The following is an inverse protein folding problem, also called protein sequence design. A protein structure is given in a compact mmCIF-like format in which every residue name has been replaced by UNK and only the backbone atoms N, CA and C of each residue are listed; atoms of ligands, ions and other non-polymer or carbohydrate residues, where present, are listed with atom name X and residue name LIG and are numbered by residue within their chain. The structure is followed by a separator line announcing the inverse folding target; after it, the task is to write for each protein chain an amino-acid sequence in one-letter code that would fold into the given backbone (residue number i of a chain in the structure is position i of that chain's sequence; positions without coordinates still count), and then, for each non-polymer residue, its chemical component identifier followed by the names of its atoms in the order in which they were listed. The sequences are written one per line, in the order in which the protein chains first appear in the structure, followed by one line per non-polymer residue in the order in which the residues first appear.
data_IF_366518324557
#
_entry.id   IF_366518324557
#
_cell.length_a   1.000
_cell.length_b   1.000
_cell.length_c   1.000
_cell.angle_alpha   90.00
_cell.angle_beta   90.00
_cell.angle_gamma   90.00
#
_symmetry.space_group_name_H-M   'P 1'
#
loop_
_entity.id
_entity.type
_entity.pdbx_description
1 polymer ?
#
# COMPACT_ATOMS: atom_id res chain seq x y z
N UNK A 1 11.38 -7.49 -15.97
CA UNK A 1 10.04 -6.12 -16.98
C UNK A 1 8.87 -7.22 -16.78
N UNK A 2 7.49 -6.63 -16.34
CA UNK A 2 6.60 -7.41 -15.91
C UNK A 2 5.96 -7.46 -17.48
N UNK A 3 6.26 -8.24 -18.59
CA UNK A 3 5.74 -7.94 -19.58
C UNK A 3 4.33 -9.10 -19.99
N UNK A 4 4.43 -10.04 -18.79
CA UNK A 4 2.88 -10.97 -18.53
C UNK A 4 1.83 -10.28 -17.71
N UNK A 5 1.97 -9.42 -17.11
CA UNK A 5 0.89 -8.27 -16.26
C UNK A 5 0.60 -7.46 -17.58
N UNK A 6 0.99 -7.04 -18.28
CA UNK A 6 1.03 -6.22 -19.62
C UNK A 6 0.24 -6.99 -20.53
N UNK A 7 0.47 -8.26 -20.97
CA UNK A 7 -0.21 -8.84 -21.91
C UNK A 7 -1.92 -8.94 -21.40
N UNK A 8 -1.77 -9.61 -20.02
CA UNK A 8 -3.00 -9.86 -19.13
C UNK A 8 -4.16 -8.51 -19.36
N UNK A 9 -3.64 -7.37 -18.94
CA UNK A 9 -4.12 -6.20 -19.12
C UNK A 9 -4.74 -5.89 -20.50
N UNK A 10 -3.55 -5.91 -21.24
CA UNK A 10 -4.15 -5.56 -22.80
C UNK A 10 -5.31 -6.81 -23.27
N UNK A 11 -5.16 -7.98 -22.99
CA UNK A 11 -6.11 -8.98 -23.51
C UNK A 11 -7.41 -8.96 -23.20
N UNK A 12 -7.75 -8.44 -21.48
CA UNK A 12 -8.51 -7.86 -21.20
C UNK A 12 -9.61 -6.37 -21.61
N UNK A 13 -8.54 -5.42 -21.72
CA UNK A 13 -8.78 -3.98 -22.56
C UNK A 13 -9.32 -3.96 -23.99
N UNK A 14 -8.69 -5.07 -24.84
CA UNK A 14 -8.98 -5.14 -26.22
C UNK A 14 -10.09 -5.39 -26.52
N UNK A 15 -10.52 -6.63 -25.21
CA UNK A 15 -11.94 -7.53 -25.61
C UNK A 15 -13.01 -6.45 -24.99
N UNK A 16 -12.58 -5.41 -24.05
CA UNK A 16 -13.77 -5.04 -23.72
C UNK A 16 -14.21 -5.69 -22.37
N UNK A 17 -13.50 -6.88 -21.88
CA UNK A 17 -13.85 -7.52 -20.58
C UNK A 17 -13.43 -6.82 -19.32
N UNK A 18 -13.90 -6.94 -18.46
CA UNK A 18 -14.35 -6.71 -16.80
C UNK A 18 -13.19 -7.30 -16.22
N UNK A 19 -12.22 -6.92 -15.39
CA UNK A 19 -11.65 -7.87 -14.55
C UNK A 19 -12.48 -8.97 -13.82
N UNK A 20 -12.10 -10.68 -13.95
CA UNK A 20 -12.87 -11.31 -13.07
C UNK A 20 -11.95 -12.20 -12.31
N UNK A 21 -12.51 -13.25 -12.09
CA UNK A 21 -11.63 -14.24 -11.14
C UNK A 21 -10.33 -14.76 -11.40
N UNK A 22 -10.89 -14.97 -13.22
CA UNK A 22 -8.95 -15.60 -13.75
C UNK A 22 -8.69 -14.38 -13.87
N UNK A 23 -8.38 -13.28 -14.21
CA UNK A 23 -7.97 -11.97 -13.87
C UNK A 23 -6.95 -11.77 -12.66
N UNK A 24 -7.88 -12.23 -11.62
CA UNK A 24 -7.19 -11.75 -10.19
C UNK A 24 -5.96 -12.86 -9.97
N UNK A 25 -6.83 -14.27 -10.30
CA UNK A 25 -5.84 -15.51 -10.37
C UNK A 25 -4.54 -14.60 -11.22
N UNK A 26 -4.54 -14.88 -11.99
CA UNK A 26 -3.22 -14.96 -13.19
C UNK A 26 -2.40 -13.56 -12.94
N UNK A 27 -2.73 -12.71 -12.37
CA UNK A 27 -2.47 -11.42 -11.23
C UNK A 27 -1.37 -11.51 -10.36
N UNK A 28 -2.26 -12.50 -9.31
CA UNK A 28 -1.97 -12.69 -7.90
C UNK A 28 -0.28 -14.02 -8.19
N UNK A 29 -0.67 -14.69 -9.36
CA UNK A 29 0.14 -16.16 -9.28
C UNK A 29 1.77 -15.07 -9.75
N UNK A 30 1.97 -14.24 -10.90
CA UNK A 30 2.47 -13.50 -11.37
C UNK A 30 3.51 -12.64 -10.17
N UNK A 31 2.37 -11.72 -9.51
CA UNK A 31 2.90 -10.74 -8.81
C UNK A 31 3.91 -11.65 -7.58
N UNK A 32 3.19 -12.47 -6.94
CA UNK A 32 3.47 -13.58 -6.01
C UNK A 32 5.21 -14.42 -6.26
N UNK A 33 4.84 -15.09 -7.47
CA UNK A 33 6.39 -15.46 -8.09
C UNK A 33 7.32 -14.59 -7.72
N UNK A 34 7.22 -13.59 -8.73
CA UNK A 34 8.45 -12.13 -8.78
C UNK A 34 8.60 -11.85 -7.61
N UNK A 35 7.68 -11.40 -6.20
CA UNK A 35 8.35 -11.23 -4.96
C UNK A 35 8.86 -12.07 -4.02
N UNK A 36 8.67 -13.22 -4.71
CA UNK A 36 8.95 -14.27 -3.64
C UNK A 36 8.65 -14.69 -2.57
N UNK A 37 6.93 -14.44 -2.65
CA UNK A 37 5.73 -14.53 -2.02
C UNK A 37 4.99 -15.79 -1.09
N UNK A 38 5.69 -17.08 -1.90
CA UNK A 38 4.76 -18.00 -1.82
C UNK A 38 5.08 -18.44 0.00
N UNK A 39 5.69 -18.51 0.63
CA UNK A 39 6.00 -19.00 2.17
C UNK A 39 5.48 -18.11 2.55
N UNK A 40 4.72 -17.05 2.25
CA UNK A 40 4.06 -16.10 3.32
C UNK A 40 3.08 -15.74 3.19
N UNK A 41 1.70 -16.95 2.34
CA UNK A 41 0.83 -16.82 1.80
C UNK A 41 0.40 -18.17 1.91
N UNK A 42 -0.57 -18.54 2.99
CA UNK A 42 -0.69 -19.71 3.70
C UNK A 42 -2.15 -20.47 2.53
N UNK A 43 -3.14 -19.47 2.52
CA UNK A 43 -3.88 -19.44 1.68
C UNK A 43 -4.65 -18.28 1.04
N UNK A 44 -5.60 -18.65 0.62
CA UNK A 44 -5.96 -17.37 -0.77
C UNK A 44 -7.51 -18.02 -0.63
N UNK A 45 -8.42 -17.03 -0.15
CA UNK A 45 -10.04 -17.12 0.24
C UNK A 45 -10.69 -16.19 -0.85
N UNK A 46 -11.49 -16.49 -1.37
CA UNK A 46 -12.52 -15.78 -2.49
C UNK A 46 -13.54 -15.59 -1.92
N UNK A 47 -14.10 -16.18 -1.02
CA UNK A 47 -15.37 -15.59 -0.16
C UNK A 47 -15.48 -14.28 1.06
N UNK A 48 -14.71 -13.21 0.61
CA UNK A 48 -15.00 -12.34 1.55
C UNK A 48 -15.99 -11.41 1.70
N UNK A 49 -16.48 -10.89 2.45
CA UNK A 49 -17.37 -9.61 3.27
C UNK A 49 -16.96 -8.65 2.48
N UNK A 50 -15.80 -7.68 2.18
CA UNK A 50 -15.24 -7.36 1.95
C UNK A 50 -13.98 -6.69 0.69
N UNK A 51 -13.54 -5.99 -0.02
CA UNK A 51 -12.90 -5.91 -1.17
C UNK A 51 -11.67 -6.85 -1.07
N UNK A 52 -10.89 -6.71 -0.22
CA UNK A 52 -9.58 -7.90 0.05
C UNK A 52 -8.90 -7.28 1.28
N UNK A 53 -8.35 -8.21 1.93
CA UNK A 53 -7.36 -8.14 3.20
C UNK A 53 -6.68 -9.52 3.08
N UNK A 54 -5.93 -8.52 3.90
CA UNK A 54 -4.54 -9.41 4.20
C UNK A 54 -4.30 -9.98 5.97
N UNK A 55 -4.58 -11.30 6.05
CA UNK A 55 -4.48 -11.24 7.82
C UNK A 55 -3.31 -11.34 8.07
N UNK A 56 -2.80 -10.64 8.41
CA UNK A 56 -1.03 -11.34 9.01
C UNK A 56 -0.34 -11.99 9.91
N UNK A 57 -1.67 -12.45 10.72
CA UNK A 57 -1.32 -13.64 11.92
C UNK A 57 -1.68 -14.98 10.84
N UNK A 58 -3.10 -15.11 10.32
CA UNK A 58 -3.02 -16.11 9.53
C UNK A 58 -2.18 -16.35 8.30
N UNK A 59 -1.45 -15.51 7.81
CA UNK A 59 -1.47 -15.42 6.55
C UNK A 59 -1.98 -15.34 5.37
N UNK A 60 -3.09 -15.31 5.62
CA UNK A 60 -4.44 -15.81 5.00
C UNK A 60 -4.62 -14.09 3.67
N UNK A 61 -4.66 -14.28 2.26
CA UNK A 61 -5.14 -13.60 1.47
C UNK A 61 -6.84 -13.75 0.99
N UNK A 62 -7.11 -12.44 1.38
CA UNK A 62 -9.19 -12.63 1.17
C UNK A 62 -9.86 -11.73 0.05
N UNK A 63 -10.10 -12.04 -0.98
CA UNK A 63 -10.76 -11.16 -2.04
C UNK A 63 -11.95 -11.71 -2.45
N UNK A 64 -12.47 -10.54 -2.82
CA UNK A 64 -14.10 -10.36 -3.31
C UNK A 64 -14.29 -9.87 -4.68
N UNK A 65 -14.05 -10.69 -5.51
CA UNK A 65 -14.24 -9.76 -6.91
C UNK A 65 -15.25 -8.99 -7.27
N UNK A 66 -16.48 -9.47 -6.97
CA UNK A 66 -17.23 -8.45 -7.05
C UNK A 66 -17.07 -7.64 -6.26
N UNK A 67 -16.85 -6.79 -5.29
CA UNK A 67 -16.61 -6.06 -4.10
C UNK A 67 -15.45 -5.27 -4.62
N UNK A 68 -14.54 -5.51 -5.41
CA UNK A 68 -13.58 -5.02 -5.78
C UNK A 68 -13.42 -4.29 -7.28
N UNK A 69 -14.32 -5.13 -8.31
CA UNK A 69 -14.71 -4.18 -9.56
C UNK A 69 -15.90 -3.11 -9.27
N UNK A 70 -16.85 -3.80 -8.22
CA UNK A 70 -17.35 -2.34 -7.77
C UNK A 70 -17.09 -1.27 -7.32
N UNK A 71 -16.03 -1.09 -6.03
CA UNK A 71 -15.33 -0.22 -5.98
C UNK A 71 -14.45 0.21 -6.88
N UNK A 72 -13.89 -0.09 -7.73
CA UNK A 72 -12.92 0.01 -9.08
C UNK A 72 -14.18 1.02 -10.11
N UNK A 73 -15.32 0.64 -10.27
CA UNK A 73 -16.12 1.00 -11.10
C UNK A 73 -16.75 2.60 -10.15
N UNK A 74 -16.99 2.76 -9.24
CA UNK A 74 -17.14 3.54 -8.12
C UNK A 74 -15.97 4.60 -8.29
N UNK A 75 -14.60 4.03 -7.86
CA UNK A 75 -13.81 5.19 -8.06
C UNK A 75 -13.26 5.47 -9.40
N UNK A 76 -13.78 5.02 -10.67
CA UNK A 76 -13.41 5.52 -12.02
C UNK A 76 -14.60 6.30 -11.88
N UNK A 77 -16.09 6.60 -11.79
CA UNK A 77 -16.88 7.34 -11.87
C UNK A 77 -16.50 8.60 -11.28
N UNK A 78 -16.00 8.71 -10.60
CA UNK A 78 -15.91 9.65 -9.27
C UNK A 78 -14.72 10.47 -10.32
N UNK A 79 -13.71 10.10 -10.66
CA UNK A 79 -13.01 10.58 -11.26
C UNK A 79 -12.85 11.05 -13.15
N UNK A 80 -13.54 9.97 -13.26
CA UNK A 80 -14.69 10.26 -15.02
C UNK A 80 -15.56 11.97 -14.63
N UNK A 81 -16.00 12.44 -13.73
CA UNK A 81 -16.78 13.51 -13.08
C UNK A 81 -16.00 14.59 -13.04
N UNK A 82 -14.88 14.09 -12.16
CA UNK A 82 -13.87 15.44 -11.97
C UNK A 82 -12.82 15.83 -12.70
N UNK A 83 -12.39 14.80 -14.23
CA UNK A 83 -11.72 14.84 -15.44
C UNK A 83 -12.65 15.06 -16.03
N UNK A 84 -13.67 14.85 -16.76
CA UNK A 84 -14.90 14.69 -18.38
C UNK A 84 -15.11 16.43 -18.57
N UNK A 85 -14.69 17.28 -17.73
CA UNK A 85 -14.96 18.81 -18.28
C UNK A 85 -13.37 19.31 -18.90
N UNK A 86 -12.61 18.26 -18.73
CA UNK A 86 -11.05 19.00 -19.45
C UNK A 86 -10.44 17.78 -20.47
N UNK A 87 -10.60 16.67 -20.00
CA UNK A 87 -10.21 15.39 -20.84
C UNK A 87 -11.54 14.92 -21.34
N UNK A 88 -11.11 14.22 -22.64
CA UNK A 88 -12.18 13.22 -23.33
C UNK A 88 -11.97 11.94 -22.89
N UNK A 89 -12.35 11.06 -22.03
CA UNK A 89 -11.99 9.91 -21.68
C UNK A 89 -13.04 8.97 -22.75
N UNK A 90 -11.68 8.21 -23.29
CA UNK A 90 -12.44 6.72 -23.89
C UNK A 90 -12.90 5.41 -23.52
N UNK A 91 -13.93 4.58 -23.87
CA UNK A 91 -14.26 3.59 -23.35
C UNK A 91 -13.19 3.06 -22.90
N UNK A 92 -11.88 2.77 -23.63
CA UNK A 92 -10.35 2.34 -23.78
C UNK A 92 -10.30 2.55 -22.48
N UNK A 93 -9.76 3.26 -22.05
CA UNK A 93 -9.66 3.94 -20.92
C UNK A 93 -10.16 3.45 -19.68
N UNK A 94 -11.45 3.84 -19.82
CA UNK A 94 -12.17 2.97 -18.76
C UNK A 94 -11.85 1.70 -18.63
N UNK A 95 -11.75 0.61 -19.08
CA UNK A 95 -11.20 -0.56 -19.13
C UNK A 95 -9.72 -0.95 -18.76
N UNK A 96 -9.23 0.22 -18.70
CA UNK A 96 -7.97 0.39 -18.86
C UNK A 96 -7.60 0.49 -16.72
N UNK A 97 -8.37 1.90 -16.31
CA UNK A 97 -8.66 1.96 -15.38
C UNK A 97 -8.73 1.16 -14.25
N UNK A 98 -9.89 0.41 -14.95
CA UNK A 98 -10.88 -0.57 -14.15
C UNK A 98 -9.57 -1.93 -13.72
N UNK A 99 -8.97 -2.69 -14.64
CA UNK A 99 -8.01 -3.12 -14.73
C UNK A 99 -6.94 -2.69 -13.79
N UNK A 100 -6.33 -1.59 -13.91
CA UNK A 100 -5.09 -1.01 -12.96
C UNK A 100 -5.46 -0.87 -11.54
N UNK A 101 -6.79 -0.47 -11.01
CA UNK A 101 -7.46 -0.04 -9.92
C UNK A 101 -7.55 -1.93 -9.11
N UNK A 102 -8.17 -2.57 -9.97
CA UNK A 102 -7.77 -4.63 -9.61
C UNK A 102 -6.83 -4.54 -9.26
N UNK A 103 -5.57 -4.50 -10.11
CA UNK A 103 -4.35 -4.93 -10.22
C UNK A 103 -3.84 -4.31 -8.77
N UNK A 104 -3.75 -2.72 -8.47
CA UNK A 104 -3.38 -1.99 -7.15
C UNK A 104 -4.15 -2.77 -5.79
N UNK A 105 -4.88 -2.99 -6.09
CA UNK A 105 -5.96 -3.88 -4.88
C UNK A 105 -5.02 -5.12 -4.66
N UNK A 106 -4.74 -5.75 -5.61
CA UNK A 106 -4.04 -7.48 -5.32
C UNK A 106 -2.60 -6.71 -5.18
N UNK A 107 -2.03 -5.62 -5.49
CA UNK A 107 -0.95 -5.27 -4.82
C UNK A 107 -0.87 -4.86 -3.71
N UNK A 108 -1.45 -3.26 -3.18
CA UNK A 108 -1.15 -3.57 -2.40
C UNK A 108 -1.67 -4.60 -1.20
N UNK A 109 -2.40 -5.92 -0.75
CA UNK A 109 -2.70 -7.17 0.05
C UNK A 109 -1.27 -7.94 -0.08
N UNK A 110 -0.47 -8.14 -1.10
CA UNK A 110 0.58 -8.38 -1.66
C UNK A 110 2.05 -7.96 -0.80
N UNK A 111 1.37 -6.10 -0.58
CA UNK A 111 2.55 -5.64 0.24
C UNK A 111 2.81 -5.66 1.84
N UNK A 112 1.58 -5.97 2.22
CA UNK A 112 1.29 -6.34 3.33
C UNK A 112 2.34 -7.87 3.86
N UNK A 113 2.27 -9.15 2.49
CA UNK A 113 2.35 -10.17 2.82
C UNK A 113 4.40 -9.71 3.00
N UNK A 114 4.57 -8.56 1.61
CA UNK A 114 5.86 -8.61 2.05
C UNK A 114 6.62 -7.70 3.58
N UNK A 115 5.70 -6.98 3.68
CA UNK A 115 6.26 -6.55 4.90
C UNK A 115 6.59 -8.03 6.21
N UNK A 116 5.52 -9.06 6.11
CA UNK A 116 5.60 -9.56 7.02
C UNK A 116 7.41 -10.54 6.32
N UNK A 117 7.50 -10.76 5.63
CA UNK A 117 8.68 -11.09 5.04
C UNK A 117 10.12 -10.22 4.95
N UNK A 118 9.33 -9.18 5.33
CA UNK A 118 10.76 -8.07 5.68
C UNK A 118 11.24 -8.13 7.56
N UNK A 119 9.72 -8.31 8.13
CA UNK A 119 10.41 -8.97 9.74
C UNK A 119 10.58 -10.28 9.81
N UNK A 120 10.89 -11.10 9.06
CA UNK A 120 10.82 -12.15 8.78
C UNK A 120 12.50 -12.79 8.54
N UNK A 121 12.69 -12.21 7.71
CA UNK A 121 14.13 -12.31 6.78
C UNK A 121 15.34 -10.99 7.32
N UNK A 122 14.79 -10.13 7.48
CA UNK A 122 15.63 -8.85 7.56
C UNK A 122 16.73 -8.98 8.85
N UNK A 123 18.00 -8.99 8.95
CA UNK A 123 18.49 -9.30 9.80
C UNK A 123 18.57 -7.94 11.30
N UNK A 124 18.76 -7.83 12.04
CA UNK A 124 18.58 -6.54 13.05
C UNK A 124 17.39 -5.74 13.29
N UNK A 125 17.30 -4.76 14.01
CA UNK A 125 16.48 -3.63 14.17
C UNK A 125 16.60 -2.90 13.00
N UNK A 126 15.74 -2.91 11.88
CA UNK A 126 15.82 -1.24 10.65
C UNK A 126 14.58 -0.62 11.25
N UNK A 127 14.52 0.89 11.03
CA UNK A 127 13.53 1.35 11.05
C UNK A 127 11.96 0.85 10.30
N UNK A 128 11.99 0.25 9.77
CA UNK A 128 11.15 0.22 9.10
C UNK A 128 10.31 -1.12 10.00
N UNK A 129 11.51 -2.53 10.12
CA UNK A 129 11.10 -3.14 11.03
C UNK A 129 10.49 -3.21 12.06
N UNK A 130 10.50 -1.91 12.68
CA UNK A 130 10.36 -1.87 14.03
C UNK A 130 8.64 -1.15 14.03
N UNK A 131 8.46 0.04 12.78
CA UNK A 131 7.22 0.58 12.49
C UNK A 131 6.49 -0.87 11.85
N UNK A 132 6.44 -1.35 10.89
CA UNK A 132 5.94 -2.83 10.70
C UNK A 132 5.41 -3.37 12.05
N UNK A 133 6.56 -3.86 12.76
CA UNK A 133 6.57 -4.59 13.83
C UNK A 133 5.33 -3.82 15.11
N UNK A 134 5.50 -2.69 15.27
CA UNK A 134 4.63 -1.57 16.23
C UNK A 134 3.63 -1.87 15.60
N UNK A 135 2.96 -1.49 14.09
CA UNK A 135 1.54 -1.48 13.41
C UNK A 135 1.11 -2.97 14.51
N UNK A 136 1.69 -3.88 13.64
CA UNK A 136 0.90 -5.59 13.98
C UNK A 136 1.00 -5.52 15.60
N UNK A 137 1.87 -4.81 16.31
CA UNK A 137 1.57 -4.86 17.54
C UNK A 137 0.12 -4.01 17.95
N UNK A 138 0.08 -2.90 17.59
CA UNK A 138 -1.49 -2.45 18.22
C UNK A 138 -2.53 -2.96 17.22
N UNK A 139 -2.55 -3.67 16.26
CA UNK A 139 -3.59 -4.33 15.61
C UNK A 139 -3.79 -5.43 16.42
N UNK A 140 -2.93 -5.91 16.67
CA UNK A 140 -3.27 -7.52 18.09
C UNK A 140 -3.87 -6.82 19.35
N UNK A 141 -3.43 -6.07 19.72
CA UNK A 141 -4.15 -5.09 20.74
C UNK A 141 -5.58 -4.63 20.98
N UNK A 142 -5.79 -3.85 19.70
CA UNK A 142 -6.76 -2.81 20.01
C UNK A 142 -7.06 -2.99 18.09
N UNK A 143 -7.56 -3.91 17.78
CA UNK A 143 -7.86 -4.27 16.42
C UNK A 143 -9.48 -3.13 16.09
N UNK A 144 -9.78 -2.80 16.87
CA UNK A 144 -11.17 -1.65 16.59
C UNK A 144 -10.19 -0.25 16.21
N UNK A 145 -9.20 -0.09 17.05
CA UNK A 145 -8.64 1.28 17.27
C UNK A 145 -8.03 0.88 15.17
N UNK A 146 -6.99 0.11 15.31
CA UNK A 146 -6.82 -0.12 14.02
C UNK A 146 -8.13 -0.09 12.86
N UNK A 147 -8.85 -0.52 13.22
CA UNK A 147 -9.90 -0.78 11.62
C UNK A 147 -10.97 0.99 12.10
N UNK A 148 -10.66 1.43 12.73
CA UNK A 148 -11.07 3.27 12.64
C UNK A 148 -10.18 3.72 11.92
N UNK A 149 -8.64 3.67 11.96
CA UNK A 149 -7.86 4.35 11.90
C UNK A 149 -6.82 4.15 11.04
N UNK A 150 -6.89 2.88 10.21
CA UNK A 150 -6.11 1.80 9.14
C UNK A 150 -5.15 2.87 8.59
N UNK A 151 -5.78 3.92 8.39
CA UNK A 151 -5.03 4.60 7.45
C UNK A 151 -4.07 5.92 7.49
N UNK A 152 -3.77 5.55 8.82
CA UNK A 152 -3.06 6.17 10.10
C UNK A 152 -1.40 5.82 10.18
N UNK A 153 -1.74 3.93 9.73
CA UNK A 153 -0.98 2.81 10.67
C UNK A 153 0.58 3.21 9.13
N UNK A 154 1.61 2.97 9.52
CA UNK A 154 2.83 2.47 8.56
C UNK A 154 2.57 1.61 7.55
N UNK A 155 2.24 0.46 8.00
CA UNK A 155 1.97 -0.81 7.45
C UNK A 155 1.08 -0.57 6.09
N UNK A 156 -0.26 -0.17 6.57
CA UNK A 156 -1.19 0.40 5.76
C UNK A 156 -0.38 1.49 4.28
N UNK A 157 -0.20 2.78 4.96
CA UNK A 157 0.11 3.62 4.07
C UNK A 157 2.14 3.46 3.09
N UNK A 158 2.65 2.15 3.78
CA UNK A 158 3.70 1.63 2.89
C UNK A 158 2.84 1.03 1.48
N UNK A 159 1.37 0.12 2.26
CA UNK A 159 1.14 -1.06 1.09
C UNK A 159 0.44 0.22 0.00
N UNK A 160 0.10 1.23 0.24
CA UNK A 160 -0.38 2.19 -0.67
C UNK A 160 0.57 2.59 -1.57
N UNK A 161 1.48 2.88 -0.95
CA UNK A 161 2.98 4.18 -1.67
C UNK A 161 3.59 2.96 -2.58
N UNK A 162 3.55 1.28 -1.79
CA UNK A 162 5.26 0.77 -2.56
C UNK A 162 3.65 0.08 -3.64
N UNK A 163 2.88 -0.42 -3.60
CA UNK A 163 1.82 -0.73 -4.50
C UNK A 163 1.62 0.08 -5.63
N UNK A 164 1.22 1.29 -5.26
CA UNK A 164 0.93 2.23 -6.24
C UNK A 164 2.41 2.27 -7.22
N UNK A 165 3.39 3.05 -6.48
CA UNK A 165 4.56 3.21 -7.25
C UNK A 165 5.45 1.51 -7.61
N UNK A 166 4.78 0.42 -7.58
CA UNK A 166 5.10 -0.88 -8.11
C UNK A 166 4.02 -0.76 -9.34
N UNK A 167 2.81 0.14 -9.27
CA UNK A 167 2.22 -0.13 -10.61
C UNK A 167 2.68 0.93 -11.44
N UNK A 168 2.74 1.48 -11.15
CA UNK A 168 3.54 2.63 -11.82
C UNK A 168 4.86 2.22 -12.73
N UNK A 169 5.65 1.47 -12.13
CA UNK A 169 6.66 1.16 -12.88
C UNK A 169 6.71 0.07 -13.66
N UNK A 170 5.41 -0.79 -13.14
CA UNK A 170 5.02 -1.83 -13.90
C UNK A 170 4.71 -1.85 -15.52
N UNK A 171 3.72 -0.47 -15.43
CA UNK A 171 3.21 -0.18 -16.88
C UNK A 171 4.22 0.62 -17.16
N UNK A 172 4.80 1.49 -16.55
CA UNK A 172 5.72 2.42 -17.17
C UNK A 172 4.95 3.75 -17.44
N UNK A 173 4.14 3.89 -16.97
CA UNK A 173 3.23 5.09 -16.63
C UNK A 173 4.17 6.19 -17.07
N UNK A 174 4.02 7.10 -17.81
CA UNK A 174 5.09 8.12 -18.36
C UNK A 174 4.10 8.81 -19.01
N UNK A 175 4.95 10.11 -19.49
CA UNK A 175 4.04 11.06 -20.47
C UNK A 175 3.74 10.91 -21.60
N UNK A 176 3.94 9.25 -21.91
CA UNK A 176 3.13 8.96 -23.46
C UNK A 176 2.28 8.48 -22.79
N UNK A 177 1.87 7.84 -21.96
CA UNK A 177 0.88 7.38 -21.53
C UNK A 177 -0.85 8.18 -21.35
N UNK A 178 -1.45 7.98 -21.46
CA UNK A 178 -3.09 8.28 -21.57
C UNK A 178 -3.10 9.25 -20.64
N UNK A 179 -3.32 10.80 -20.83
CA UNK A 179 -3.43 11.46 -19.74
C UNK A 179 -4.70 11.66 -18.47
N UNK A 180 -5.59 11.06 -18.69
CA UNK A 180 -6.31 10.83 -17.62
C UNK A 180 -5.97 9.87 -17.02
N UNK A 181 -4.94 8.60 -17.20
CA UNK A 181 -4.53 7.47 -16.43
C UNK A 181 -3.31 7.78 -15.28
N UNK A 182 -2.63 8.95 -16.19
CA UNK A 182 -1.64 9.94 -15.39
C UNK A 182 -2.01 10.76 -14.31
N UNK A 183 -3.14 11.20 -14.30
CA UNK A 183 -3.96 12.18 -13.61
C UNK A 183 -4.54 11.38 -12.52
N UNK A 184 -4.84 10.24 -12.68
CA UNK A 184 -5.37 9.25 -11.40
C UNK A 184 -4.58 8.91 -11.06
N UNK A 185 -3.39 7.91 -11.55
CA UNK A 185 -2.22 6.94 -10.26
C UNK A 185 -1.04 7.65 -10.01
N UNK A 186 -0.72 8.53 -11.14
CA UNK A 186 0.76 9.36 -11.07
C UNK A 186 0.18 10.73 -9.72
N UNK A 187 -0.82 11.30 -9.95
CA UNK A 187 -1.09 12.06 -8.96
C UNK A 187 -2.05 11.82 -7.88
N UNK A 188 -2.06 10.73 -7.85
CA UNK A 188 -2.66 10.23 -6.18
C UNK A 188 -1.31 9.58 -5.54
N UNK A 189 -0.28 9.19 -6.17
CA UNK A 189 0.90 8.40 -6.05
C UNK A 189 1.66 10.11 -5.26
N UNK A 190 1.49 10.77 -5.92
CA UNK A 190 2.49 12.36 -5.31
C UNK A 190 1.81 12.80 -4.09
N UNK A 191 0.07 12.85 -4.06
CA UNK A 191 -0.91 13.20 -3.24
C UNK A 191 -0.64 12.11 -1.83
N UNK A 192 -0.62 10.96 -1.96
CA UNK A 192 -0.37 9.97 -0.86
C UNK A 192 1.14 10.21 -0.26
N UNK A 193 2.08 10.01 -1.19
CA UNK A 193 3.51 10.77 -0.84
C UNK A 193 3.41 12.27 0.03
N UNK A 194 2.99 12.77 -0.41
CA UNK A 194 3.17 14.15 -0.09
C UNK A 194 2.42 14.18 1.19
N UNK A 195 0.72 14.14 1.52
CA UNK A 195 0.02 13.97 2.84
C UNK A 195 0.55 13.29 3.89
N UNK A 196 1.53 11.47 3.48
CA UNK A 196 1.85 10.93 4.37
C UNK A 196 3.48 11.64 5.20
N UNK A 197 3.81 12.41 4.17
CA UNK A 197 5.58 12.99 4.64
C UNK A 197 5.46 14.76 5.30
N UNK A 198 4.59 15.17 4.58
CA UNK A 198 3.84 16.21 4.99
C UNK A 198 3.01 16.94 6.15
N UNK A 199 2.09 16.04 6.03
CA UNK A 199 0.55 16.57 7.19
C UNK A 199 0.85 15.78 8.04
N UNK A 200 0.92 14.88 8.51
CA UNK A 200 0.82 13.56 9.23
C UNK A 200 2.11 13.13 10.01
N UNK A 201 3.41 13.71 10.00
CA UNK A 201 4.37 13.10 10.77
C UNK A 201 4.96 11.13 10.92
N UNK A 202 5.29 10.80 9.82
CA UNK A 202 5.97 10.28 9.64
C UNK A 202 6.15 8.47 9.24
N UNK A 203 6.55 7.63 8.00
CA UNK A 203 6.98 7.06 8.63
C UNK A 203 8.15 7.37 7.31
N UNK A 204 9.90 7.47 7.06
CA UNK A 204 10.28 8.82 6.14
C UNK A 204 11.46 7.52 5.21
N UNK A 205 11.81 6.41 5.88
CA UNK A 205 12.61 5.48 4.73
C UNK A 205 12.75 5.29 3.91
N UNK A 206 11.49 4.32 3.26
CA UNK A 206 10.94 4.17 2.01
C UNK A 206 10.60 5.28 1.65
N UNK A 207 10.25 6.43 1.59
CA UNK A 207 9.89 7.28 0.68
C UNK A 207 11.32 8.32 0.21
N UNK A 208 12.35 8.08 0.92
CA UNK A 208 13.90 8.83 0.83
C UNK A 208 14.33 7.87 -0.34
N UNK A 209 13.90 6.52 -0.25
CA UNK A 209 14.40 5.17 -1.04
C UNK A 209 13.80 5.58 -2.56
N UNK A 210 12.23 5.61 -2.74
CA UNK A 210 10.97 5.61 -3.61
C UNK A 210 11.68 6.67 -4.58
N UNK A 211 11.81 7.92 -3.42
CA UNK A 211 11.65 9.49 -4.47
C UNK A 211 12.84 9.66 -4.61
N UNK A 212 13.93 9.28 -4.11
CA UNK A 212 15.53 9.83 -4.45
C UNK A 212 15.62 10.90 -3.96
N UNK A 213 14.95 11.76 -2.69
CA UNK A 213 14.58 13.02 -2.39
C UNK A 213 15.44 12.56 -1.03
N UNK A 214 16.18 13.77 -0.39
CA UNK A 214 16.73 14.22 0.88
C UNK A 214 16.00 14.75 1.62
N UNK A 215 15.32 14.22 3.10
CA UNK A 215 14.38 14.49 3.54
C UNK A 215 15.17 14.70 4.53
N UNK A 216 14.84 16.04 5.79
CA UNK A 216 15.52 16.38 7.08
C UNK A 216 14.74 16.42 8.34
N UNK A 217 15.06 15.73 9.18
CA UNK A 217 14.19 16.47 10.14
C UNK A 217 14.89 17.38 11.04
N UNK A 218 14.76 18.73 11.41
CA UNK A 218 15.48 19.86 11.72
C UNK A 218 16.72 19.75 11.15
N UNK A 219 17.68 19.96 11.42
CA UNK A 219 19.13 20.19 10.98
C UNK A 219 19.33 18.55 10.36
N UNK A 220 18.95 17.45 10.85
CA UNK A 220 19.13 15.87 10.75
C UNK A 220 18.70 15.05 9.50
N UNK A 221 19.15 15.28 8.33
CA UNK A 221 19.21 14.46 6.89
C UNK A 221 18.88 13.09 7.41
N UNK A 222 17.60 12.74 6.82
CA UNK A 222 17.20 11.19 7.43
C UNK A 222 17.46 10.00 6.41
N UNK A 223 18.22 9.26 7.05
CA UNK A 223 18.47 7.77 6.04
C UNK A 223 18.74 6.72 7.03
N UNK A 224 19.05 5.76 6.44
CA UNK A 224 18.83 4.65 7.03
C UNK A 224 20.10 4.61 7.95
N UNK A 225 21.55 4.87 8.31
CA UNK A 225 22.65 5.15 9.19
C UNK A 225 21.81 5.42 10.77
N UNK A 226 20.90 6.64 10.35
CA UNK A 226 20.38 7.66 11.57
C UNK A 226 19.21 7.37 12.00
N UNK A 227 18.69 6.91 11.36
CA UNK A 227 16.86 5.77 11.66
C UNK A 227 16.73 5.54 13.05
N UNK A 228 17.99 4.92 13.79
CA UNK A 228 17.64 5.11 15.19
C UNK A 228 17.61 6.05 16.11
N UNK A 229 19.00 7.21 15.81
CA UNK A 229 18.23 8.60 16.32
C UNK A 229 17.47 9.20 16.08
N UNK A 230 16.94 9.13 14.99
CA UNK A 230 15.30 9.82 15.06
C UNK A 230 14.10 8.61 15.67
N UNK A 231 14.29 7.55 16.19
CA UNK A 231 13.47 6.65 16.90
C UNK A 231 13.77 6.59 18.67
N UNK A 232 14.55 7.14 18.68
CA UNK A 232 14.83 7.33 20.23
C UNK A 232 14.37 9.06 20.00
N UNK A 233 14.72 9.93 19.57
CA UNK A 233 14.18 11.56 19.35
C UNK A 233 12.79 11.37 19.58
N UNK A 234 11.63 10.45 18.41
CA UNK A 234 10.66 10.68 18.65
C UNK A 234 10.27 9.98 19.49
N UNK A 235 10.61 9.49 20.36
CA UNK A 235 10.18 8.88 21.91
C UNK A 235 10.03 9.70 22.60
N UNK A 236 11.28 10.56 23.07
CA UNK A 236 11.49 11.46 23.59
C UNK A 236 10.63 12.78 23.47
N UNK A 237 10.39 12.90 22.45
CA UNK A 237 9.96 14.30 22.02
C UNK A 237 8.08 14.26 21.97
N UNK A 238 7.47 12.97 20.98
CA UNK A 238 6.32 12.92 20.97
C UNK A 238 5.45 12.10 22.09
N UNK A 239 4.49 12.65 22.78
CA UNK A 239 3.54 11.73 23.60
C UNK A 239 3.17 10.21 23.24
N UNK A 240 3.12 9.29 23.88
CA UNK A 240 2.39 8.07 23.87
C UNK A 240 1.55 8.11 23.10
N UNK A 241 0.23 8.97 23.57
CA UNK A 241 -0.95 9.40 22.58
C UNK A 241 -0.44 9.63 21.27
N UNK A 242 0.08 10.33 21.30
CA UNK A 242 0.29 10.81 19.49
C UNK A 242 0.89 9.64 19.23
N UNK A 243 2.07 9.29 19.60
CA UNK A 243 2.66 7.96 18.97
C UNK A 243 2.11 6.92 18.66
N UNK A 244 1.23 6.61 19.40
CA UNK A 244 0.08 5.49 19.02
C UNK A 244 -1.02 6.17 17.82
N UNK A 245 -1.38 7.35 18.00
CA UNK A 245 -2.41 7.76 16.80
C UNK A 245 -1.32 7.76 15.31
N UNK A 246 -0.12 8.50 15.26
CA UNK A 246 0.29 8.52 13.80
C UNK A 246 1.09 6.79 14.10
N UNK A 247 0.71 5.49 14.55
CA UNK A 247 1.48 4.95 14.46
C UNK A 247 3.04 4.59 14.38
N UNK A 248 3.18 5.54 15.29
CA UNK A 248 5.17 5.68 15.67
C UNK A 248 5.16 4.85 16.94
N UNK A 249 6.74 4.10 17.00
CA UNK A 249 6.89 2.97 17.48
C UNK A 249 6.67 3.11 19.05
N UNK A 250 6.50 2.26 19.58
CA UNK A 250 5.94 1.72 21.27
C UNK A 250 6.93 0.56 21.67
N UNK A 251 7.10 1.07 23.02
CA UNK A 251 8.16 -0.11 23.61
C UNK A 251 6.91 -1.03 24.50
N UNK A 252 7.44 -2.29 24.03
CA UNK A 252 6.54 -3.43 25.08
C UNK A 252 6.09 -3.05 26.37
N UNK A 253 7.22 -1.85 27.09
CA UNK A 253 6.86 -1.42 28.41
C UNK A 253 5.25 -0.37 28.00
N UNK A 254 5.14 0.15 27.62
CA UNK A 254 4.41 0.81 27.00
C UNK A 254 3.21 0.14 26.59
N UNK A 255 3.25 -0.53 25.88
CA UNK A 255 2.20 -1.68 25.08
C UNK A 255 1.42 -1.98 26.56
N UNK A 256 2.57 -2.98 27.35
CA UNK A 256 2.02 -3.68 28.83
C UNK A 256 0.93 -2.31 29.48
N UNK A 257 1.32 -1.01 29.05
CA UNK A 257 0.21 -0.46 30.31
C UNK A 257 -1.39 0.56 29.43
N UNK A 258 -0.96 0.14 27.95
CA UNK A 258 -2.12 -0.04 27.30
C UNK A 258 -3.19 -0.94 27.67
N UNK A 259 -2.69 -1.74 27.69
CA UNK A 259 -3.54 -3.39 28.05
C UNK A 259 -4.33 -3.28 29.29
N UNK A 260 -3.50 -2.32 30.19
CA UNK A 260 -3.79 -2.44 31.32
C UNK A 260 -5.24 -1.13 31.93
N UNK A 261 -5.50 -0.53 30.94
CA UNK A 261 -6.74 0.35 30.76
C UNK A 261 -7.81 -0.89 30.40
#
# INVERSE_FOLDING_TARGET
MYTELLNIIYTYVFNYKEPDKHFLEDVLDIAINKDNLREYIKEIDYNYDYNAAYGFTSKTLRFNVANILEYAKKSFNFYKNSYEPIINISDLEEYICLSLMFILTILHELEHAKQIKTLETTNGNTFEKSLIQNSLDIISINPDFYRKEHDLFPTERMAIINSTSKLIEILKIDGAFSLFINEVFVKEYNWFITNYYIHKNIPLLEYINISGIHLYYEDILINKENSKKLLRRVKNEVSLDNRILFGLPITKKELTKINSK
#
